data_IF_427968644674
#
_entry.id   IF_427968644674
#
_cell.length_a   1.000
_cell.length_b   1.000
_cell.length_c   1.000
_cell.angle_alpha   90.00
_cell.angle_beta   90.00
_cell.angle_gamma   90.00
#
_symmetry.space_group_name_H-M   'P 1'
#
loop_
_entity.id
_entity.type
_entity.pdbx_description
1 polymer ?
#
# COMPACT_ATOMS: atom_id res chain seq x y z
N UNK A 1 5.69 27.31 -31.46
CA UNK A 1 5.74 27.41 -30.29
C UNK A 1 7.06 27.31 -29.37
N UNK A 2 7.67 27.68 -28.80
CA UNK A 2 8.86 27.41 -28.51
C UNK A 2 8.49 27.26 -27.03
N UNK A 3 8.78 25.46 -26.42
CA UNK A 3 8.75 24.89 -24.98
C UNK A 3 9.37 25.80 -24.03
N UNK A 4 10.72 26.43 -24.54
CA UNK A 4 11.50 27.15 -23.39
C UNK A 4 10.64 28.12 -22.84
N UNK A 5 9.52 28.92 -23.35
CA UNK A 5 8.96 30.01 -22.50
C UNK A 5 7.27 29.49 -21.96
N UNK A 6 7.54 28.37 -21.58
CA UNK A 6 6.15 27.51 -20.89
C UNK A 6 7.13 27.80 -19.21
N UNK A 7 8.17 27.04 -19.56
CA UNK A 7 9.02 26.90 -17.85
C UNK A 7 9.48 28.15 -17.78
N UNK A 8 9.41 28.84 -18.41
CA UNK A 8 9.86 30.79 -17.46
C UNK A 8 8.54 31.16 -16.82
N UNK A 9 7.49 31.12 -16.97
CA UNK A 9 6.48 31.37 -16.46
C UNK A 9 6.25 30.45 -15.28
N UNK A 10 6.35 29.53 -15.02
CA UNK A 10 5.88 28.57 -13.54
C UNK A 10 6.97 29.44 -11.95
N UNK A 11 7.64 30.43 -12.13
CA UNK A 11 8.25 30.66 -11.09
C UNK A 11 7.68 31.62 -10.32
N UNK A 12 6.21 31.77 -10.20
CA UNK A 12 5.65 33.35 -10.12
C UNK A 12 4.45 33.18 -9.29
N UNK A 13 4.80 32.12 -8.61
CA UNK A 13 3.03 31.64 -7.82
C UNK A 13 3.81 30.66 -6.63
N UNK A 14 3.74 31.00 -5.29
CA UNK A 14 3.25 32.26 -4.84
C UNK A 14 3.72 32.11 -2.71
N UNK A 15 4.57 32.69 -2.70
CA UNK A 15 4.94 32.38 -1.25
C UNK A 15 4.02 33.64 -0.37
N UNK A 16 2.83 33.37 0.36
CA UNK A 16 1.64 34.15 0.32
C UNK A 16 1.95 33.69 1.80
N UNK A 17 2.20 34.43 2.98
CA UNK A 17 1.80 34.44 4.92
C UNK A 17 2.13 33.48 5.26
N UNK A 18 3.15 33.09 6.06
CA UNK A 18 3.11 32.59 7.41
C UNK A 18 2.67 33.60 8.38
N UNK A 19 1.20 33.54 8.98
CA UNK A 19 0.73 33.99 10.17
C UNK A 19 0.84 33.41 11.20
N UNK A 20 1.52 33.39 12.17
CA UNK A 20 1.58 32.58 13.49
C UNK A 20 0.50 32.35 13.98
N UNK A 21 -0.68 30.68 13.73
CA UNK A 21 -2.19 30.38 14.43
C UNK A 21 -1.93 30.47 15.85
N UNK A 22 -1.58 31.04 16.47
CA UNK A 22 -1.41 30.62 18.07
C UNK A 22 -2.50 31.06 18.66
N UNK A 23 -3.45 31.39 18.30
CA UNK A 23 -4.58 31.29 19.50
C UNK A 23 -5.97 30.89 18.90
N UNK A 24 -6.35 29.10 18.64
CA UNK A 24 -7.77 28.33 19.35
C UNK A 24 -7.64 27.13 18.48
N UNK A 25 -7.65 26.41 19.98
CA UNK A 25 -8.33 24.81 19.57
C UNK A 25 -8.39 24.50 20.65
N UNK A 26 -8.87 25.09 21.36
CA UNK A 26 -9.83 24.57 22.21
C UNK A 26 -10.81 23.97 22.04
N UNK A 27 -10.78 22.59 21.90
CA UNK A 27 -11.61 21.51 20.96
C UNK A 27 -11.32 20.43 21.69
N UNK A 28 -12.42 20.31 22.90
CA UNK A 28 -12.73 18.66 23.42
C UNK A 28 -11.51 17.77 23.12
N UNK A 29 -10.59 17.39 24.15
CA UNK A 29 -9.82 15.72 23.98
C UNK A 29 -11.30 15.03 24.45
N UNK A 30 -11.99 14.62 23.55
CA UNK A 30 -12.66 13.24 23.40
C UNK A 30 -11.32 12.01 24.07
N UNK A 31 -11.26 12.08 25.38
CA UNK A 31 -10.31 10.87 25.70
C UNK A 31 -10.56 9.60 24.94
N UNK A 32 -10.04 9.17 24.12
CA UNK A 32 -10.08 7.83 23.14
C UNK A 32 -9.86 7.10 24.48
N UNK A 33 -10.83 5.66 24.58
CA UNK A 33 -10.70 4.76 25.30
C UNK A 33 -8.77 4.41 24.62
N UNK A 34 -8.02 4.24 25.76
CA UNK A 34 -6.66 3.37 25.56
C UNK A 34 -6.83 2.23 24.78
N UNK A 35 -6.45 1.84 23.62
CA UNK A 35 -6.24 0.99 22.78
C UNK A 35 -5.36 0.09 23.59
N UNK A 36 -5.48 -0.82 24.08
CA UNK A 36 -4.73 -1.85 24.86
C UNK A 36 -3.04 -2.35 23.96
N UNK A 37 -2.46 -2.56 24.29
CA UNK A 37 -0.74 -2.64 23.18
C UNK A 37 -1.38 -3.54 22.73
N UNK A 38 -1.27 -3.76 21.37
CA UNK A 38 -1.23 -4.99 20.30
C UNK A 38 -0.14 -5.96 21.03
N UNK A 39 -0.87 -7.21 20.61
CA UNK A 39 0.52 -8.22 21.18
C UNK A 39 1.27 -8.34 19.95
N UNK A 40 2.27 -7.68 19.67
CA UNK A 40 3.36 -7.74 18.83
C UNK A 40 3.78 -9.01 18.77
N UNK A 41 3.24 -10.25 18.28
CA UNK A 41 3.94 -10.74 17.91
C UNK A 41 4.66 -11.12 16.48
N UNK A 42 6.23 -10.82 16.71
CA UNK A 42 7.25 -10.63 15.35
C UNK A 42 6.80 -11.80 14.18
N UNK A 43 6.51 -11.62 13.36
CA UNK A 43 6.57 -12.99 12.04
C UNK A 43 8.31 -13.39 11.98
N UNK A 44 8.47 -14.64 11.62
CA UNK A 44 9.56 -15.13 11.50
C UNK A 44 9.32 -15.83 10.36
N UNK A 45 10.51 -14.96 9.16
CA UNK A 45 10.76 -15.34 7.93
C UNK A 45 11.07 -16.88 7.59
N UNK A 46 10.71 -17.57 7.03
CA UNK A 46 11.17 -19.26 6.60
C UNK A 46 12.79 -18.94 6.97
N UNK A 47 12.94 -20.09 7.22
CA UNK A 47 14.41 -20.37 6.85
C UNK A 47 15.18 -20.42 5.54
N UNK A 48 14.02 -20.79 4.48
CA UNK A 48 14.63 -20.94 3.52
C UNK A 48 13.35 -20.69 2.57
N UNK A 49 13.55 -20.28 1.42
CA UNK A 49 12.70 -19.96 0.11
C UNK A 49 11.82 -18.19 0.40
N UNK A 50 10.67 -18.46 -0.64
CA UNK A 50 9.97 -17.08 -0.85
C UNK A 50 9.19 -16.91 0.78
N UNK A 51 9.45 -15.27 1.08
CA UNK A 51 8.17 -15.33 1.94
C UNK A 51 6.73 -15.35 1.19
N UNK A 52 5.38 -15.72 1.70
CA UNK A 52 4.53 -15.74 1.17
C UNK A 52 3.97 -14.63 1.64
N UNK A 53 2.97 -13.17 0.74
CA UNK A 53 2.80 -12.04 0.65
C UNK A 53 0.91 -11.92 0.36
N UNK A 54 0.36 -12.12 1.03
CA UNK A 54 -1.00 -11.92 0.55
C UNK A 54 -1.46 -10.63 0.06
N UNK A 55 -1.71 -10.06 -0.60
CA UNK A 55 -2.62 -8.81 -1.43
C UNK A 55 -3.88 -9.35 -1.15
N UNK A 56 -5.07 -8.68 0.20
CA UNK A 56 -6.37 -8.91 -0.05
C UNK A 56 -6.40 -7.84 -0.60
N UNK A 57 -7.54 -8.15 -1.73
CA UNK A 57 -8.68 -7.34 -2.60
C UNK A 57 -9.68 -7.60 -2.63
N UNK A 58 -10.52 -6.35 -2.70
CA UNK A 58 -12.52 -6.62 -2.56
C UNK A 58 -12.54 -5.56 -3.92
N UNK A 59 -14.09 -5.55 -3.95
CA UNK A 59 -14.55 -4.79 -4.89
C UNK A 59 -14.37 -3.16 -4.49
N UNK A 60 -14.12 -2.68 -5.42
CA UNK A 60 -13.94 -1.32 -5.17
C UNK A 60 -12.31 -0.82 -5.42
N UNK A 61 -12.16 -1.66 -4.96
CA UNK A 61 -10.33 -1.36 -4.70
C UNK A 61 -9.52 -0.12 -5.98
N UNK A 62 -8.89 1.00 -4.98
CA UNK A 62 -8.35 1.45 -6.19
C UNK A 62 -6.31 1.01 -6.97
N UNK A 63 -7.05 1.25 -7.97
CA UNK A 63 -5.36 0.17 -8.91
C UNK A 63 -4.27 0.54 -8.22
N UNK A 64 -4.08 2.20 -7.79
CA UNK A 64 -3.09 2.74 -7.34
C UNK A 64 -2.44 2.17 -5.41
N UNK A 65 -3.30 1.54 -4.81
CA UNK A 65 -3.12 1.14 -3.45
C UNK A 65 -2.34 0.35 -3.89
N UNK A 66 -2.71 -0.71 -4.02
CA UNK A 66 -2.25 -2.06 -4.15
C UNK A 66 -1.16 -2.62 -5.67
N UNK A 67 -0.96 -1.47 -6.22
CA UNK A 67 -0.09 -1.67 -7.85
C UNK A 67 1.14 -1.60 -7.12
N UNK A 68 0.99 -0.12 -6.52
CA UNK A 68 2.91 0.74 -6.18
C UNK A 68 3.05 -0.36 -5.04
N UNK A 69 2.61 -0.75 -3.85
CA UNK A 69 3.48 -1.75 -2.89
C UNK A 69 3.44 -3.63 -3.73
N UNK A 70 2.76 -3.78 -4.65
CA UNK A 70 2.66 -5.04 -5.54
C UNK A 70 3.88 -5.28 -6.31
N UNK A 71 4.45 -3.89 -7.21
CA UNK A 71 5.62 -3.64 -7.53
C UNK A 71 7.24 -4.03 -6.96
N UNK A 72 7.25 -2.98 -5.62
CA UNK A 72 8.08 -3.36 -4.93
C UNK A 72 8.40 -4.85 -4.38
N UNK A 73 7.22 -5.16 -3.73
CA UNK A 73 7.62 -7.00 -3.09
C UNK A 73 8.05 -7.72 -4.61
N UNK A 74 7.22 -7.70 -6.06
CA UNK A 74 7.69 -8.78 -6.43
C UNK A 74 9.42 -8.45 -6.84
N UNK A 75 10.02 -7.48 -6.83
CA UNK A 75 11.28 -6.48 -7.10
C UNK A 75 12.32 -6.94 -6.37
N UNK A 76 11.83 -7.07 -5.28
CA UNK A 76 12.91 -7.42 -4.09
C UNK A 76 13.85 -8.05 -4.31
N UNK A 77 14.90 -9.04 -4.90
CA UNK A 77 15.91 -9.82 -4.79
C UNK A 77 17.35 -9.66 -3.47
N UNK A 78 17.16 -10.22 -2.75
CA UNK A 78 17.85 -10.75 -1.71
C UNK A 78 19.59 -11.50 -2.79
N UNK A 79 20.52 -10.71 -2.08
CA UNK A 79 21.92 -11.17 -2.12
C UNK A 79 21.90 -12.70 -2.17
N UNK A 80 22.98 -12.97 -2.98
CA UNK A 80 23.16 -14.55 -2.70
C UNK A 80 21.86 -15.36 -2.99
N UNK A 81 20.92 -15.36 -3.54
CA UNK A 81 20.05 -15.98 -4.30
C UNK A 81 20.07 -15.81 -5.79
N UNK A 82 19.78 -16.68 -6.17
CA UNK A 82 19.71 -16.98 -7.78
C UNK A 82 19.09 -15.63 -8.74
N UNK A 83 19.20 -14.45 -8.32
CA UNK A 83 17.99 -13.64 -8.75
C UNK A 83 16.88 -13.74 -8.36
N UNK A 84 16.19 -14.70 -7.82
CA UNK A 84 15.06 -15.60 -7.68
C UNK A 84 14.48 -13.92 -6.22
N UNK A 85 13.22 -13.46 -6.63
CA UNK A 85 12.58 -12.93 -5.45
C UNK A 85 12.46 -13.48 -4.57
N UNK A 86 12.15 -12.27 -3.80
CA UNK A 86 12.45 -12.73 -1.83
C UNK A 86 10.69 -13.09 -1.61
N UNK A 87 9.76 -12.64 -2.09
CA UNK A 87 8.76 -12.80 -2.02
C UNK A 87 7.82 -13.37 -2.61
N UNK A 88 6.44 -14.14 -2.61
CA UNK A 88 5.62 -15.02 -3.27
C UNK A 88 4.40 -14.49 -3.01
N UNK A 89 4.12 -13.44 -3.98
CA UNK A 89 2.85 -12.82 -4.13
C UNK A 89 1.55 -13.55 -4.51
N UNK A 90 0.46 -13.21 -3.79
CA UNK A 90 -0.59 -14.07 -4.04
C UNK A 90 -1.66 -13.02 -3.35
N UNK A 91 -3.06 -13.35 -4.87
CA UNK A 91 -4.20 -11.94 -4.36
C UNK A 91 -5.18 -13.31 -3.38
N UNK A 92 -5.70 -12.64 -2.23
CA UNK A 92 -7.14 -13.01 -1.92
C UNK A 92 -8.43 -12.04 -1.63
N UNK A 93 -9.75 -12.89 -2.41
CA UNK A 93 -10.70 -12.36 -2.12
C UNK A 93 -11.59 -12.86 -1.37
N UNK A 94 -12.50 -12.55 -1.90
CA UNK A 94 -13.94 -13.28 -0.70
C UNK A 94 -14.65 -14.26 -1.83
N UNK A 95 -14.62 -14.26 -2.91
CA UNK A 95 -14.69 -15.01 -3.74
C UNK A 95 -13.94 -15.48 -4.51
N UNK A 96 -13.94 -16.14 -5.62
CA UNK A 96 -13.00 -16.74 -6.81
C UNK A 96 -13.49 -15.63 -7.87
N UNK A 97 -14.61 -14.83 -7.84
CA UNK A 97 -15.30 -14.12 -8.94
C UNK A 97 -14.26 -13.30 -9.47
N UNK A 98 -14.20 -12.68 -10.55
CA UNK A 98 -13.63 -11.04 -11.08
C UNK A 98 -13.92 -10.12 -10.14
N UNK A 99 -13.23 -9.14 -9.54
CA UNK A 99 -13.53 -8.19 -8.41
C UNK A 99 -13.21 -7.15 -9.88
N UNK A 100 -13.93 -6.15 -9.77
CA UNK A 100 -13.91 -4.96 -10.32
C UNK A 100 -12.93 -3.76 -9.79
N UNK A 101 -11.61 -3.67 -10.24
CA UNK A 101 -10.85 -2.21 -9.23
C UNK A 101 -11.68 -1.02 -10.46
N UNK A 102 -10.77 0.24 -9.67
CA UNK A 102 -11.41 1.39 -10.09
C UNK A 102 -10.23 1.45 -11.64
N UNK A 103 -10.99 2.08 -12.31
CA UNK A 103 -11.09 2.61 -14.51
C UNK A 103 -11.37 1.30 -14.76
N UNK A 104 -11.76 0.07 -14.35
CA UNK A 104 -12.34 -0.77 -15.45
C UNK A 104 -11.35 -2.17 -14.93
N UNK A 105 -10.25 -2.25 -14.75
CA UNK A 105 -9.41 -3.12 -14.34
C UNK A 105 -10.23 -4.22 -13.41
N UNK A 106 -10.20 -5.76 -13.69
CA UNK A 106 -10.72 -6.60 -13.37
C UNK A 106 -9.22 -8.10 -13.08
N UNK A 107 -9.80 -8.36 -11.43
CA UNK A 107 -8.80 -9.48 -11.51
C UNK A 107 -9.44 -10.29 -10.69
N UNK A 108 -9.13 -11.61 -11.08
CA UNK A 108 -9.69 -12.95 -10.49
C UNK A 108 -8.24 -13.55 -9.19
N UNK A 109 -9.02 -13.32 -8.19
CA UNK A 109 -8.16 -14.00 -6.83
C UNK A 109 -7.39 -15.41 -6.90
N UNK A 110 -6.50 -15.61 -6.53
CA UNK A 110 -5.86 -16.87 -6.24
C UNK A 110 -6.58 -17.62 -5.07
N UNK A 111 -6.64 -17.02 -3.88
CA UNK A 111 -7.58 -17.57 -3.25
C UNK A 111 -8.57 -16.58 -2.49
N UNK A 112 -9.40 -17.40 -1.55
CA UNK A 112 -10.38 -17.01 -1.07
C UNK A 112 -9.79 -16.50 0.54
N UNK A 113 -10.47 -16.04 1.00
CA UNK A 113 -10.30 -16.11 3.01
C UNK A 113 -9.82 -17.45 3.70
N UNK A 114 -10.62 -18.16 3.38
CA UNK A 114 -10.60 -19.99 4.22
C UNK A 114 -9.66 -20.59 3.19
N UNK A 115 -9.35 -20.15 1.73
CA UNK A 115 -8.21 -21.25 0.99
C UNK A 115 -6.74 -20.69 1.20
N UNK A 116 -6.42 -19.11 1.74
CA UNK A 116 -5.72 -18.47 1.83
C UNK A 116 -4.66 -19.24 2.38
N UNK A 117 -3.26 -19.17 2.45
CA UNK A 117 -1.73 -20.14 3.02
C UNK A 117 -2.12 -19.32 4.13
N UNK A 118 -2.06 -20.04 4.98
CA UNK A 118 -1.01 -19.06 6.89
C UNK A 118 -0.37 -18.83 6.85
N UNK A 119 0.09 -17.33 7.24
CA UNK A 119 0.96 -16.56 7.56
C UNK A 119 2.11 -17.57 7.97
N UNK A 120 3.29 -17.49 7.30
CA UNK A 120 4.72 -17.85 8.02
C UNK A 120 5.42 -17.07 9.10
#
# INVERSE_FOLDING_TARGET
MKRRELLKKSAAFGFVTALPFSTVSELNAVSQPAVPPADIHPLKPPDKGMIPVAFVISAGAVVIDFCGPWEVFQDVIVPGTMGTSAFDLYTVGETLDPIKASGGLQIVPDHTFQTAPQPK
#
